data_IF_482868915262
#
_entry.id   IF_482868915262
#
_cell.length_a   1.000
_cell.length_b   1.000
_cell.length_c   1.000
_cell.angle_alpha   90.00
_cell.angle_beta   90.00
_cell.angle_gamma   90.00
#
_symmetry.space_group_name_H-M   'P 1'
#
loop_
_entity.id
_entity.type
_entity.pdbx_description
1 polymer ?
#
# COMPACT_ATOMS: atom_id res chain seq x y z
N UNK A 1 30.25 -3.43 -1.46
CA UNK A 1 29.60 -1.76 -1.56
C UNK A 1 29.89 -1.38 0.53
N UNK A 2 29.98 -0.22 0.44
CA UNK A 2 30.62 0.52 1.54
C UNK A 2 28.95 1.19 1.88
N UNK A 3 28.68 0.78 3.28
CA UNK A 3 27.07 1.51 3.82
C UNK A 3 27.05 2.69 3.33
N UNK A 4 28.00 4.29 3.28
CA UNK A 4 27.68 4.94 2.76
C UNK A 4 27.28 5.36 0.74
N UNK A 5 27.81 4.39 0.03
CA UNK A 5 27.71 4.55 -1.16
C UNK A 5 25.71 3.83 -1.20
N UNK A 6 25.74 2.64 -0.40
CA UNK A 6 24.37 1.86 -0.37
C UNK A 6 23.35 2.69 0.03
N UNK A 7 23.69 3.60 1.13
CA UNK A 7 22.44 4.76 1.42
C UNK A 7 22.27 5.88 0.30
N UNK A 8 23.45 6.65 -0.56
CA UNK A 8 23.46 7.38 -1.70
C UNK A 8 22.80 7.11 -2.76
N UNK A 9 23.03 5.14 -3.24
CA UNK A 9 22.31 4.31 -4.29
C UNK A 9 20.67 4.50 -3.96
N UNK A 10 20.47 4.25 -2.65
CA UNK A 10 18.98 3.81 -2.56
C UNK A 10 18.36 5.13 -2.49
N UNK A 11 18.94 6.17 -1.77
CA UNK A 11 18.34 7.57 -2.09
C UNK A 11 18.12 8.17 -3.12
N UNK A 12 19.35 8.00 -4.24
CA UNK A 12 18.50 8.14 -5.70
C UNK A 12 17.82 7.33 -6.48
N UNK A 13 17.91 6.23 -5.96
CA UNK A 13 17.24 5.16 -6.43
C UNK A 13 15.45 5.59 -6.00
N UNK A 14 15.29 5.97 -5.00
CA UNK A 14 13.96 6.55 -3.97
C UNK A 14 13.41 7.75 -4.84
N UNK A 15 14.28 8.87 -5.05
CA UNK A 15 14.17 10.04 -5.77
C UNK A 15 13.48 9.72 -7.00
N UNK A 16 14.50 9.82 -8.35
CA UNK A 16 14.12 8.81 -9.30
C UNK A 16 12.89 8.17 -9.66
N UNK A 17 12.45 7.23 -8.52
CA UNK A 17 10.90 6.39 -8.65
C UNK A 17 9.93 7.31 -8.42
N UNK A 18 10.33 8.43 -7.75
CA UNK A 18 9.47 9.48 -6.86
C UNK A 18 9.26 10.50 -7.92
N UNK A 19 9.94 10.47 -9.06
CA UNK A 19 10.02 11.93 -9.76
C UNK A 19 8.93 12.64 -10.22
N UNK A 20 8.00 11.75 -10.87
CA UNK A 20 6.41 11.75 -11.46
C UNK A 20 5.68 12.21 -10.44
N UNK A 21 5.52 11.36 -9.62
CA UNK A 21 4.54 11.95 -8.30
C UNK A 21 4.88 12.91 -7.51
N UNK A 22 6.18 13.57 -7.20
CA UNK A 22 6.41 14.76 -6.61
C UNK A 22 6.20 15.63 -7.87
N UNK A 23 6.74 15.59 -9.41
CA UNK A 23 6.35 16.60 -9.81
C UNK A 23 4.38 16.94 -10.14
N UNK A 24 4.30 15.88 -10.43
CA UNK A 24 2.89 16.40 -10.20
C UNK A 24 1.81 17.03 -9.12
N UNK A 25 2.43 16.43 -8.13
CA UNK A 25 1.84 17.48 -6.80
C UNK A 25 3.15 18.63 -6.68
N UNK A 26 3.70 19.12 -7.34
CA UNK A 26 4.31 20.60 -7.26
C UNK A 26 3.31 21.34 -8.37
N UNK A 27 3.04 20.85 -9.48
CA UNK A 27 2.03 21.55 -10.80
C UNK A 27 1.19 21.90 -9.66
N UNK A 28 0.36 20.62 -9.12
CA UNK A 28 -0.91 20.75 -8.17
C UNK A 28 -1.13 21.88 -7.46
N UNK A 29 0.28 21.39 -6.68
CA UNK A 29 0.72 22.88 -4.92
C UNK A 29 0.77 24.14 -6.34
N UNK A 30 1.52 24.17 -7.16
CA UNK A 30 1.59 25.60 -8.30
C UNK A 30 0.40 25.69 -8.11
N UNK A 31 -1.00 25.20 -9.19
CA UNK A 31 -2.00 25.96 -9.73
C UNK A 31 -2.94 26.17 -8.44
N UNK A 32 -3.10 25.15 -7.80
CA UNK A 32 -3.68 25.76 -6.39
C UNK A 32 -3.07 27.09 -5.72
N UNK A 33 -2.01 27.42 -5.48
CA UNK A 33 -1.62 28.99 -5.02
C UNK A 33 -1.70 29.64 -5.72
N UNK A 34 -1.83 29.40 -7.56
CA UNK A 34 -2.01 30.69 -7.91
C UNK A 34 -3.39 31.35 -8.16
N UNK A 35 -4.38 30.24 -8.33
CA UNK A 35 -5.72 30.33 -8.74
C UNK A 35 -6.77 29.64 -7.31
N UNK A 36 -6.20 29.30 -6.24
CA UNK A 36 -7.05 29.17 -5.18
C UNK A 36 -7.70 28.08 -5.15
N UNK A 37 -7.93 27.29 -6.54
CA UNK A 37 -8.37 26.30 -7.16
C UNK A 37 -7.91 25.59 -7.90
N UNK A 38 -8.34 24.28 -8.64
CA UNK A 38 -8.06 23.20 -9.50
C UNK A 38 -8.93 23.09 -11.01
N UNK A 39 -8.66 23.18 -11.63
CA UNK A 39 -9.66 22.84 -12.98
C UNK A 39 -9.95 21.28 -12.61
N UNK A 40 -10.90 20.65 -13.03
CA UNK A 40 -10.61 19.02 -13.16
C UNK A 40 -10.08 18.77 -14.09
N UNK A 41 -10.34 19.76 -15.66
CA UNK A 41 -8.79 18.94 -16.61
C UNK A 41 -7.80 19.65 -16.35
N UNK A 42 -7.43 19.88 -15.50
CA UNK A 42 -6.15 20.01 -15.31
C UNK A 42 -5.53 19.09 -13.98
N UNK A 43 -6.27 18.75 -13.51
CA UNK A 43 -6.36 17.55 -12.29
C UNK A 43 -5.73 16.33 -13.15
N UNK A 44 -3.97 16.33 -12.24
CA UNK A 44 -3.22 14.93 -13.10
C UNK A 44 -3.51 14.05 -12.10
N UNK A 45 -3.86 12.65 -12.71
CA UNK A 45 -3.89 11.52 -12.25
C UNK A 45 -2.73 10.98 -11.17
N UNK A 46 -3.04 10.23 -10.72
CA UNK A 46 -1.72 10.48 -9.54
C UNK A 46 -1.03 10.72 -8.35
N UNK A 47 -1.82 11.64 -8.11
CA UNK A 47 -1.06 12.60 -6.89
C UNK A 47 -1.15 12.61 -5.53
N UNK A 48 -2.38 11.95 -4.98
CA UNK A 48 -2.65 11.37 -3.58
C UNK A 48 -2.70 10.07 -3.85
N UNK A 49 -2.47 8.74 -3.04
CA UNK A 49 -1.73 9.11 -1.99
C UNK A 49 -0.36 9.15 -2.25
N UNK A 50 0.38 9.15 -3.38
CA UNK A 50 1.45 8.86 -4.24
C UNK A 50 2.43 10.42 -3.52
N UNK A 51 1.89 11.01 -3.95
CA UNK A 51 3.50 12.67 -3.09
C UNK A 51 3.35 12.16 -2.31
N UNK A 52 2.08 12.57 -0.91
CA UNK A 52 2.42 12.15 0.42
C UNK A 52 3.79 11.13 0.81
N UNK A 53 3.78 9.65 0.10
CA UNK A 53 4.06 8.75 0.41
C UNK A 53 5.88 9.33 -0.16
N UNK A 54 5.84 9.28 -1.03
CA UNK A 54 7.30 10.39 -1.64
C UNK A 54 7.58 10.68 -0.88
N UNK A 55 7.39 11.87 -0.61
CA UNK A 55 8.09 12.94 0.71
C UNK A 55 7.93 12.33 2.11
N UNK A 56 7.16 11.44 2.34
CA UNK A 56 7.54 10.34 3.77
C UNK A 56 8.51 10.02 3.39
N UNK A 57 8.97 8.82 2.51
CA UNK A 57 9.67 8.15 2.37
C UNK A 57 11.38 8.25 2.10
N UNK A 58 11.14 9.84 1.22
CA UNK A 58 12.49 10.35 1.04
C UNK A 58 13.25 10.85 2.53
N UNK A 59 12.01 11.71 2.71
CA UNK A 59 12.52 12.34 4.13
C UNK A 59 13.11 11.35 5.63
N UNK A 60 12.05 10.51 5.20
CA UNK A 60 12.29 9.27 6.50
C UNK A 60 13.97 8.67 6.14
N UNK A 61 14.07 8.31 5.34
CA UNK A 61 15.30 7.64 4.22
C UNK A 61 16.65 8.35 3.86
N UNK A 62 16.21 9.80 4.19
CA UNK A 62 17.18 10.73 4.47
C UNK A 62 17.49 11.19 5.88
N UNK A 63 16.77 11.18 6.37
CA UNK A 63 17.23 10.71 7.97
C UNK A 63 17.99 9.88 8.45
N UNK A 64 17.54 8.44 8.15
CA UNK A 64 17.82 7.20 8.62
C UNK A 64 19.02 7.16 8.78
N UNK A 65 20.24 7.48 8.28
CA UNK A 65 21.70 7.38 8.57
C UNK A 65 21.79 8.28 10.20
N UNK A 66 21.57 9.42 10.22
CA UNK A 66 21.13 10.11 11.80
C UNK A 66 20.30 8.82 12.70
N UNK A 67 19.41 9.03 12.77
CA UNK A 67 18.55 8.09 13.80
C UNK A 67 19.44 6.77 13.52
N UNK A 68 19.99 5.97 12.42
CA UNK A 68 20.87 5.08 13.07
C UNK A 68 22.00 5.22 14.14
N UNK A 69 22.30 6.40 14.07
CA UNK A 69 23.49 6.74 14.99
C UNK A 69 23.13 7.01 16.27
N UNK A 70 21.60 7.83 16.66
CA UNK A 70 20.99 7.82 17.90
C UNK A 70 20.61 6.40 18.49
N UNK A 71 19.63 5.72 17.70
CA UNK A 71 18.32 5.09 18.19
C UNK A 71 19.36 3.75 18.63
N UNK A 72 20.29 3.56 17.33
CA UNK A 72 20.16 2.02 17.07
C UNK A 72 19.44 1.19 16.66
N UNK A 73 19.42 0.79 17.69
CA UNK A 73 18.31 -0.45 17.71
C UNK A 73 16.83 -0.22 17.00
N UNK A 74 16.22 0.67 17.69
CA UNK A 74 15.11 1.52 17.77
C UNK A 74 14.82 2.17 16.30
N UNK A 75 15.60 2.54 15.67
CA UNK A 75 15.94 3.03 14.48
C UNK A 75 15.06 2.35 13.28
N UNK A 76 14.05 1.42 13.08
CA UNK A 76 13.14 0.92 12.29
C UNK A 76 12.02 1.41 12.81
N UNK A 77 11.61 1.30 14.23
CA UNK A 77 10.62 1.62 14.71
C UNK A 77 10.00 3.39 14.41
N UNK A 78 11.81 4.06 15.28
CA UNK A 78 11.57 5.38 15.21
C UNK A 78 11.36 6.42 13.44
N UNK A 79 11.93 5.33 12.48
CA UNK A 79 12.00 6.12 11.38
C UNK A 79 10.47 5.91 10.36
N UNK A 80 9.93 4.57 11.09
CA UNK A 80 8.35 3.80 10.64
C UNK A 80 7.56 4.53 10.99
N UNK A 81 7.51 5.58 11.91
CA UNK A 81 6.93 6.60 12.59
C UNK A 81 6.35 7.43 12.22
N UNK A 82 7.97 8.14 11.89
CA UNK A 82 8.20 9.44 11.59
C UNK A 82 7.49 9.30 9.58
N UNK A 83 7.91 8.45 8.93
CA UNK A 83 7.53 8.05 7.86
C UNK A 83 5.92 8.31 7.73
N UNK A 84 5.53 7.60 8.58
CA UNK A 84 3.86 7.77 8.71
C UNK A 84 2.91 9.33 8.99
N UNK A 85 3.69 9.48 10.63
CA UNK A 85 3.57 11.21 10.55
C UNK A 85 3.65 11.89 9.41
N UNK A 86 4.29 11.68 8.88
CA UNK A 86 4.66 12.89 7.23
C UNK A 86 3.78 12.42 6.40
N UNK A 87 3.75 11.41 6.17
CA UNK A 87 2.35 10.81 5.34
C UNK A 87 1.06 11.41 5.87
N UNK A 88 0.59 11.33 6.60
CA UNK A 88 -0.71 11.89 7.34
C UNK A 88 -0.48 13.66 7.17
N UNK A 89 1.11 14.17 7.32
CA UNK A 89 0.83 15.50 7.71
C UNK A 89 0.35 16.04 6.01
N UNK A 90 1.53 15.45 5.25
CA UNK A 90 1.36 16.02 3.53
C UNK A 90 -0.28 15.32 3.07
N UNK A 91 -0.50 14.22 3.44
CA UNK A 91 -1.41 13.51 3.14
C UNK A 91 -3.00 15.00 3.59
N UNK A 92 -2.80 15.37 4.67
CA UNK A 92 -4.11 16.11 5.40
C UNK A 92 -4.35 17.65 4.78
N UNK A 93 -2.84 17.86 4.36
CA UNK A 93 -2.40 19.63 3.68
C UNK A 93 -2.79 19.27 2.15
N UNK A 94 -2.55 18.79 1.78
CA UNK A 94 -2.99 18.26 -0.13
C UNK A 94 -4.70 17.76 -0.27
N UNK A 95 -5.56 17.49 1.37
CA UNK A 95 -6.72 17.39 0.90
C UNK A 95 -7.21 18.70 1.28
N UNK A 96 -7.18 19.60 1.30
CA UNK A 96 -7.35 21.29 1.82
C UNK A 96 -7.61 21.76 0.01
N UNK A 97 -7.30 20.88 -0.81
CA UNK A 97 -7.59 21.08 -2.36
C UNK A 97 -8.36 21.28 -2.41
N UNK A 98 -8.79 22.38 -3.09
CA UNK A 98 -10.46 22.22 -3.94
C UNK A 98 -10.29 21.93 -5.42
N UNK A 99 -11.34 21.24 -6.19
CA UNK A 99 -11.29 20.81 -7.59
C UNK A 99 -12.48 21.46 -7.75
N UNK A 100 -12.84 22.14 -9.01
CA UNK A 100 -13.67 22.86 -9.70
C UNK A 100 -14.15 21.64 -11.15
N UNK A 101 -15.63 21.33 -10.97
CA UNK A 101 -16.01 21.01 -12.24
C UNK A 101 -16.95 21.97 -12.60
N UNK A 102 -16.94 22.66 -13.57
CA UNK A 102 -17.88 23.72 -13.75
C UNK A 102 -18.25 24.74 -12.95
N UNK A 103 -20.05 24.57 -12.39
CA UNK A 103 -19.82 25.22 -11.26
C UNK A 103 -20.08 24.71 -9.98
N UNK A 104 -20.03 23.55 -9.74
CA UNK A 104 -19.16 22.58 -8.66
C UNK A 104 -17.93 22.82 -8.08
N UNK A 105 -18.00 23.06 -6.93
CA UNK A 105 -16.66 23.06 -5.93
C UNK A 105 -16.72 21.24 -5.16
N UNK A 106 -15.64 20.72 -5.92
CA UNK A 106 -15.45 19.24 -4.79
C UNK A 106 -14.38 19.39 -4.42
N UNK A 107 -14.28 18.83 -2.74
CA UNK A 107 -13.16 18.23 -2.17
C UNK A 107 -12.26 17.60 -3.05
N UNK A 108 -10.65 17.76 -3.28
CA UNK A 108 -9.97 16.71 -4.29
C UNK A 108 -10.14 15.37 -3.67
N UNK A 109 -10.36 14.91 -2.68
CA UNK A 109 -10.40 13.23 -2.08
C UNK A 109 -12.03 12.59 -2.80
N UNK A 110 -12.77 13.25 -3.13
CA UNK A 110 -14.11 13.24 -3.28
C UNK A 110 -14.20 12.98 -5.02
N UNK A 111 -12.97 13.64 -5.58
CA UNK A 111 -12.83 13.69 -7.08
C UNK A 111 -11.62 12.88 -7.21
N UNK A 112 -10.83 12.37 -6.22
CA UNK A 112 -10.15 11.14 -6.67
C UNK A 112 -11.01 9.39 -6.48
N UNK A 113 -11.93 9.58 -5.50
CA UNK A 113 -12.77 8.58 -5.79
C UNK A 113 -13.85 8.30 -6.41
N UNK A 114 -14.01 9.02 -7.72
CA UNK A 114 -15.00 9.27 -8.72
C UNK A 114 -14.21 8.80 -9.40
N UNK A 115 -13.06 8.78 -9.86
CA UNK A 115 -11.60 8.07 -10.40
C UNK A 115 -11.66 6.89 -10.71
N UNK A 116 -11.55 6.45 -9.37
CA UNK A 116 -11.80 4.87 -8.56
C UNK A 116 -13.04 4.20 -8.67
N UNK A 117 -14.00 4.73 -8.66
CA UNK A 117 -15.36 4.81 -8.88
C UNK A 117 -16.20 5.25 -9.74
N UNK A 118 -15.65 3.96 -11.09
CA UNK A 118 -16.32 4.33 -12.35
C UNK A 118 -17.55 3.47 -12.43
N UNK A 119 -18.58 2.92 -11.46
CA UNK A 119 -19.92 2.22 -11.91
C UNK A 119 -21.31 2.91 -11.24
N UNK A 120 -22.22 2.98 -12.50
CA UNK A 120 -23.41 3.46 -12.00
C UNK A 120 -24.11 2.69 -10.35
N UNK A 121 -24.04 1.72 -10.38
CA UNK A 121 -24.02 1.22 -8.64
C UNK A 121 -23.40 1.46 -8.01
N UNK A 122 -22.36 1.73 -7.53
CA UNK A 122 -21.62 2.32 -6.67
C UNK A 122 -21.77 3.24 -6.14
N UNK A 123 -22.12 4.22 -7.29
CA UNK A 123 -22.41 5.92 -7.23
C UNK A 123 -23.63 6.31 -6.84
N UNK A 124 -24.43 4.55 -6.98
CA UNK A 124 -25.95 4.52 -6.55
C UNK A 124 -26.13 3.93 -4.98
N UNK A 125 -24.91 3.67 -4.50
CA UNK A 125 -25.14 3.25 -2.80
C UNK A 125 -24.38 4.21 -2.21
N UNK A 126 -23.42 5.27 -2.61
CA UNK A 126 -22.76 6.03 -1.95
C UNK A 126 -23.03 7.36 -2.01
N UNK A 127 -23.57 7.20 -3.47
CA UNK A 127 -24.28 8.75 -3.89
C UNK A 127 -23.10 9.78 -4.81
N UNK A 128 -23.63 10.69 -5.28
CA UNK A 128 -22.69 11.04 -6.52
C UNK A 128 -21.40 11.73 -5.54
N UNK A 129 -20.10 11.42 -6.51
CA UNK A 129 -19.39 11.57 -5.74
C UNK A 129 -18.62 13.13 -4.62
N UNK A 130 -19.62 14.12 -4.95
CA UNK A 130 -19.76 15.29 -4.00
C UNK A 130 -20.04 14.90 -2.35
N UNK A 131 -20.75 13.76 -2.80
CA UNK A 131 -21.12 13.86 -1.55
C UNK A 131 -20.43 12.26 -0.42
N UNK A 132 -19.18 11.94 -0.94
CA UNK A 132 -18.07 11.26 -0.72
C UNK A 132 -17.48 11.97 0.42
N UNK A 133 -17.28 12.96 0.49
CA UNK A 133 -16.55 13.74 1.45
C UNK A 133 -17.20 13.70 2.71
N UNK A 134 -18.54 13.16 2.97
CA UNK A 134 -19.08 12.88 3.94
C UNK A 134 -18.90 11.29 4.85
N UNK A 135 -17.84 10.43 4.12
CA UNK A 135 -18.07 9.24 4.42
C UNK A 135 -16.03 8.84 4.73
N UNK A 136 -15.74 8.92 5.94
CA UNK A 136 -14.65 9.26 5.54
C UNK A 136 -13.85 7.67 5.77
N UNK A 137 -14.62 6.61 5.62
CA UNK A 137 -14.11 5.18 5.82
C UNK A 137 -13.47 4.89 4.37
N UNK A 138 -13.94 5.56 3.23
CA UNK A 138 -13.33 5.15 1.78
C UNK A 138 -11.85 5.12 1.67
N UNK A 139 -11.26 6.14 2.72
CA UNK A 139 -9.69 6.53 2.83
C UNK A 139 -9.07 5.37 3.28
N UNK A 140 -9.78 4.61 4.26
CA UNK A 140 -9.34 3.47 4.69
C UNK A 140 -8.36 2.14 4.27
N UNK A 141 -9.18 1.98 2.76
CA UNK A 141 -8.46 1.17 1.99
C UNK A 141 -6.99 1.71 1.11
N UNK A 142 -6.78 3.16 0.66
CA UNK A 142 -5.90 3.66 0.24
C UNK A 142 -4.69 4.42 1.27
N UNK A 143 -5.05 4.26 3.00
CA UNK A 143 -4.27 4.81 3.83
C UNK A 143 -3.58 3.47 4.37
N UNK A 144 -4.59 2.07 4.07
CA UNK A 144 -3.78 0.92 4.37
C UNK A 144 -2.59 0.46 3.31
N UNK A 145 -3.11 0.81 2.23
CA UNK A 145 -1.83 0.51 1.05
C UNK A 145 -0.27 1.37 1.31
N UNK A 146 -0.74 3.09 2.02
CA UNK A 146 0.31 4.07 1.85
C UNK A 146 1.06 3.34 3.06
N UNK A 147 0.57 2.66 4.25
CA UNK A 147 1.10 2.54 5.54
C UNK A 147 2.16 1.92 4.77
N UNK A 148 1.90 0.39 4.10
CA UNK A 148 2.49 -0.78 3.74
C UNK A 148 3.28 -0.88 3.11
N UNK A 149 3.08 0.24 1.75
CA UNK A 149 4.51 0.61 1.34
C UNK A 149 5.75 1.04 1.90
N UNK A 150 5.44 2.30 3.04
CA UNK A 150 5.99 2.97 3.67
C UNK A 150 7.16 1.93 4.65
N UNK A 151 6.10 1.13 5.10
CA UNK A 151 6.72 0.19 6.34
C UNK A 151 7.95 -0.68 5.82
N UNK A 152 7.41 -0.88 4.51
CA UNK A 152 8.41 -2.64 3.81
C UNK A 152 9.40 -1.67 3.12
N UNK A 153 9.63 -0.71 2.33
CA UNK A 153 10.23 0.08 1.54
C UNK A 153 11.46 0.48 2.76
N UNK A 154 11.23 1.27 3.88
CA UNK A 154 12.15 1.67 4.73
C UNK A 154 12.61 0.18 5.01
N UNK A 155 11.93 -0.76 5.95
CA UNK A 155 12.54 -2.01 6.13
C UNK A 155 13.49 -2.06 5.51
N UNK A 156 13.23 -2.56 4.15
CA UNK A 156 14.33 -2.71 2.91
C UNK A 156 15.78 -2.04 3.17
N UNK A 157 15.74 -0.97 2.89
CA UNK A 157 16.39 0.30 3.17
C UNK A 157 17.45 0.33 4.73
N UNK A 158 16.68 -0.16 5.72
CA UNK A 158 17.27 -0.50 7.38
C UNK A 158 17.71 -1.14 6.63
N UNK A 159 17.09 -2.42 6.74
CA UNK A 159 17.72 -4.05 6.67
C UNK A 159 19.11 -4.35 6.08
N UNK A 160 19.14 -3.47 4.48
CA UNK A 160 20.43 -3.60 3.86
C UNK A 160 21.06 -2.75 4.07
N UNK A 161 20.89 -1.60 5.11
CA UNK A 161 21.81 -0.74 5.61
C UNK A 161 22.56 -1.19 6.55
N UNK A 162 21.55 -1.81 7.81
CA UNK A 162 22.11 -2.50 8.55
C UNK A 162 22.76 -3.85 8.42
N UNK A 163 22.90 -4.94 7.70
CA UNK A 163 23.51 -5.76 6.90
C UNK A 163 24.78 -5.40 6.76
N UNK A 164 24.85 -4.39 5.72
CA UNK A 164 26.29 -3.74 5.51
C UNK A 164 26.95 -3.02 6.20
N UNK A 165 26.49 -2.58 7.43
CA UNK A 165 27.43 -2.02 8.44
C UNK A 165 27.70 -2.91 9.36
N UNK A 166 27.03 -4.00 9.70
CA UNK A 166 27.33 -4.91 10.57
C UNK A 166 27.96 -6.06 9.88
N UNK A 167 28.24 -5.86 8.84
CA UNK A 167 29.12 -7.34 8.02
C UNK A 167 27.99 -8.47 8.65
N UNK A 168 26.68 -8.09 9.09
CA UNK A 168 25.98 -9.85 9.05
C UNK A 168 24.98 -10.17 8.02
N UNK A 169 25.23 -10.91 7.35
CA UNK A 169 24.42 -11.46 5.83
C UNK A 169 23.59 -12.44 6.26
N UNK A 170 23.32 -12.56 8.04
CA UNK A 170 22.37 -13.62 8.19
C UNK A 170 20.75 -14.01 7.55
N UNK A 171 20.45 -12.68 7.32
CA UNK A 171 18.99 -12.15 7.20
C UNK A 171 19.27 -12.61 5.59
N UNK A 172 19.83 -12.03 4.55
CA UNK A 172 20.03 -11.61 3.43
C UNK A 172 18.69 -12.27 2.95
N UNK A 173 18.77 -13.48 2.74
CA UNK A 173 17.71 -14.31 1.50
C UNK A 173 16.71 -13.43 1.80
N UNK A 174 15.70 -13.32 3.23
CA UNK A 174 14.31 -12.94 3.59
C UNK A 174 14.63 -11.73 2.90
N UNK A 175 15.37 -10.70 3.31
CA UNK A 175 16.00 -8.90 2.53
C UNK A 175 15.64 -9.00 1.47
N UNK A 176 15.90 -9.68 0.62
CA UNK A 176 15.97 -10.30 -0.80
C UNK A 176 14.39 -10.70 -1.16
N UNK A 177 13.68 -10.91 -0.19
CA UNK A 177 12.30 -11.95 -0.40
C UNK A 177 11.49 -10.47 -0.26
N UNK A 178 11.67 -9.43 1.28
CA UNK A 178 11.35 -8.40 1.04
C UNK A 178 11.25 -7.64 -0.10
N UNK A 179 12.61 -7.38 -0.75
CA UNK A 179 12.70 -6.61 -1.70
C UNK A 179 11.65 -6.58 -2.85
N UNK A 180 11.65 -8.04 -3.15
CA UNK A 180 11.08 -8.43 -4.55
C UNK A 180 9.55 -8.66 -3.97
N UNK A 181 9.00 -8.79 -2.98
CA UNK A 181 7.78 -8.44 -2.57
C UNK A 181 7.14 -7.05 -2.94
N UNK A 182 8.40 -5.94 -1.83
CA UNK A 182 7.57 -4.49 -2.21
C UNK A 182 7.60 -4.20 -3.59
N UNK A 183 9.11 -4.61 -4.48
CA UNK A 183 8.53 -4.13 -5.44
C UNK A 183 7.51 -4.69 -6.99
N UNK A 184 7.16 -5.58 -6.50
CA UNK A 184 5.88 -6.59 -7.04
C UNK A 184 4.73 -6.08 -6.62
N UNK A 185 4.55 -5.60 -5.45
CA UNK A 185 3.26 -4.82 -4.78
C UNK A 185 3.17 -3.48 -5.12
N UNK A 186 4.31 -2.69 -5.08
CA UNK A 186 4.46 -1.58 -5.56
C UNK A 186 4.07 -1.36 -7.54
N UNK A 187 4.47 -2.13 -7.69
CA UNK A 187 4.37 -2.43 -9.19
C UNK A 187 2.64 -2.54 -9.62
N UNK A 188 2.45 -3.30 -8.86
CA UNK A 188 0.43 -3.78 -8.80
C UNK A 188 0.11 -2.81 -8.35
N UNK A 189 0.63 -1.88 -7.49
CA UNK A 189 -0.06 -0.88 -7.28
C UNK A 189 -0.02 1.19 -8.34
N UNK A 190 0.69 0.95 -9.33
CA UNK A 190 0.84 1.72 -10.00
C UNK A 190 0.24 1.08 -11.25
N UNK A 191 0.05 -0.26 -11.55
CA UNK A 191 -0.83 -1.00 -12.70
C UNK A 191 -2.11 -0.99 -11.85
N UNK A 192 -2.49 -1.23 -11.05
CA UNK A 192 -4.17 -0.36 -10.45
C UNK A 192 -4.36 0.62 -10.71
N UNK A 193 -3.44 1.52 -10.39
CA UNK A 193 -3.74 3.29 -10.70
C UNK A 193 -4.57 3.49 -12.16
N UNK A 194 -3.50 2.98 -13.02
CA UNK A 194 -3.34 2.84 -14.43
C UNK A 194 -4.85 2.20 -15.23
N UNK A 195 -5.34 1.02 -14.53
CA UNK A 195 -5.82 -0.25 -15.44
C UNK A 195 -7.45 0.02 -14.14
N UNK A 196 -7.69 0.15 -13.55
CA UNK A 196 -8.61 0.09 -12.14
C UNK A 196 -8.70 -1.74 -11.95
N UNK A 197 -8.00 -2.72 -12.60
CA UNK A 197 -7.98 -3.87 -13.07
C UNK A 197 -9.12 -4.15 -14.19
N UNK A 198 -10.03 -3.48 -14.70
CA UNK A 198 -10.78 -3.13 -16.15
C UNK A 198 -12.33 -3.37 -16.08
N UNK A 199 -12.49 -2.79 -14.94
CA UNK A 199 -13.79 -2.77 -14.36
C UNK A 199 -14.80 -1.86 -15.11
N UNK A 200 -16.36 -3.08 -15.75
CA UNK A 200 -17.42 -2.16 -16.65
C UNK A 200 -17.90 -1.15 -16.27
N UNK A 201 -18.31 -0.97 -14.72
CA UNK A 201 -18.80 -0.10 -14.35
C UNK A 201 -20.20 -1.17 -13.52
N UNK A 202 -19.90 -2.52 -13.35
CA UNK A 202 -20.92 -3.67 -12.77
C UNK A 202 -19.86 -4.09 -11.66
N UNK A 203 -21.01 -4.34 -10.46
CA UNK A 203 -20.21 -5.53 -9.39
C UNK A 203 -20.34 -6.85 -9.73
N UNK A 204 -20.43 -7.10 -10.50
CA UNK A 204 -19.68 -8.63 -11.48
C UNK A 204 -18.33 -7.88 -12.64
N UNK A 205 -17.07 -8.60 -11.66
CA UNK A 205 -16.06 -8.36 -12.67
C UNK A 205 -15.61 -9.74 -13.71
N UNK A 206 -14.79 -9.17 -14.58
CA UNK A 206 -14.53 -10.27 -15.53
C UNK A 206 -13.47 -11.04 -14.57
N UNK A 207 -13.29 -12.78 -15.17
CA UNK A 207 -12.83 -13.61 -14.57
C UNK A 207 -10.96 -13.03 -14.62
N UNK A 208 -10.37 -11.96 -15.50
CA UNK A 208 -9.67 -11.46 -15.55
C UNK A 208 -9.15 -10.76 -14.25
N UNK A 209 -9.74 -9.75 -13.74
CA UNK A 209 -10.32 -8.52 -13.00
C UNK A 209 -9.87 -9.31 -11.77
N UNK A 210 -11.13 -10.91 -11.70
CA UNK A 210 -11.20 -11.61 -10.20
C UNK A 210 -9.76 -11.97 -9.95
N UNK A 211 -8.80 -12.35 -10.85
CA UNK A 211 -7.71 -13.40 -10.67
C UNK A 211 -6.35 -11.32 -10.26
N UNK A 212 -6.58 -10.77 -11.05
CA UNK A 212 -5.63 -9.69 -11.15
C UNK A 212 -5.79 -9.60 -9.64
N UNK A 213 -7.01 -8.76 -9.02
CA UNK A 213 -7.20 -8.64 -7.19
C UNK A 213 -7.06 -9.42 -6.48
N UNK A 214 -7.34 -10.51 -6.70
CA UNK A 214 -6.76 -12.16 -5.73
C UNK A 214 -5.47 -12.07 -5.70
N UNK A 215 -4.35 -11.94 -6.86
CA UNK A 215 -3.39 -12.10 -6.63
C UNK A 215 -2.53 -10.64 -5.73
N UNK A 216 -3.18 -9.51 -6.00
CA UNK A 216 -3.09 -8.25 -5.44
C UNK A 216 -3.19 -8.51 -4.20
N UNK A 217 -4.45 -8.54 -3.25
CA UNK A 217 -4.67 -8.68 -2.34
C UNK A 217 -3.83 -9.82 -1.47
N UNK A 218 -3.42 -11.16 -2.04
CA UNK A 218 -2.53 -12.10 -2.04
C UNK A 218 -1.13 -11.38 -1.74
N UNK A 219 -0.63 -10.97 -2.24
CA UNK A 219 0.59 -10.15 -2.41
C UNK A 219 1.05 -9.09 -1.77
N UNK A 220 -0.03 -8.43 -1.43
CA UNK A 220 -0.30 -7.52 -0.04
C UNK A 220 0.07 -7.97 1.24
N UNK A 221 -1.08 -9.07 1.65
CA UNK A 221 -0.73 -9.83 2.71
C UNK A 221 0.66 -10.46 2.91
N UNK A 222 1.19 -10.95 1.50
CA UNK A 222 2.34 -11.80 1.90
C UNK A 222 3.79 -10.78 2.66
N UNK A 223 3.39 -9.64 1.55
CA UNK A 223 4.79 -8.34 2.08
C UNK A 223 4.44 -7.86 3.17
N UNK A 224 3.21 -8.23 3.78
CA UNK A 224 3.42 -7.76 5.72
C UNK A 224 4.04 -8.94 6.34
N UNK A 225 3.55 -9.91 5.66
CA UNK A 225 3.81 -11.47 6.47
C UNK A 225 5.43 -11.16 6.20
N UNK A 226 6.23 -11.27 5.02
CA UNK A 226 7.70 -11.63 5.15
C UNK A 226 8.33 -10.40 5.85
N UNK A 227 7.50 -8.89 5.86
CA UNK A 227 8.17 -7.83 6.85
C UNK A 227 7.88 -8.04 8.25
N UNK A 228 7.12 -8.94 8.95
CA UNK A 228 6.80 -9.35 9.84
C UNK A 228 7.79 -10.57 10.33
N UNK A 229 8.08 -11.39 9.34
CA UNK A 229 9.18 -12.43 9.76
C UNK A 229 10.55 -12.00 9.56
N UNK A 230 10.76 -10.84 9.40
CA UNK A 230 12.15 -10.19 9.30
C UNK A 230 12.29 -9.80 11.13
N UNK A 231 11.52 -8.94 11.17
CA UNK A 231 11.37 -8.50 12.51
C UNK A 231 11.54 -10.00 13.45
N UNK A 232 10.94 -10.76 13.13
CA UNK A 232 10.91 -12.07 13.57
C UNK A 232 11.79 -13.05 14.08
N UNK A 233 12.69 -12.72 12.76
CA UNK A 233 13.95 -14.11 12.35
C UNK A 233 14.68 -14.17 13.65
N UNK A 234 14.97 -15.75 13.54
CA UNK A 234 15.77 -16.40 14.84
C UNK A 234 15.30 -16.13 15.74
N UNK A 235 13.94 -16.16 15.94
CA UNK A 235 13.55 -16.24 17.71
C UNK A 235 12.55 -18.13 17.25
N UNK A 236 11.38 -18.78 18.17
CA UNK A 236 11.25 -19.98 17.98
C UNK A 236 9.97 -19.86 16.85
N UNK A 237 10.01 -21.03 16.74
CA UNK A 237 8.42 -21.35 15.37
C UNK A 237 7.43 -20.87 15.52
N UNK A 238 7.05 -20.46 16.41
CA UNK A 238 5.85 -19.36 16.65
C UNK A 238 5.96 -18.27 16.24
N UNK A 239 6.57 -17.89 16.56
CA UNK A 239 7.77 -16.33 15.78
C UNK A 239 7.54 -16.24 14.98
N UNK A 240 8.60 -17.02 14.92
CA UNK A 240 9.38 -16.63 13.34
C UNK A 240 8.52 -17.71 12.03
N UNK A 241 7.22 -18.29 12.10
CA UNK A 241 6.35 -18.75 11.14
C UNK A 241 5.24 -18.66 11.47
N UNK A 242 4.43 -18.76 12.16
CA UNK A 242 3.28 -18.48 12.33
C UNK A 242 2.83 -17.35 12.74
N UNK A 243 3.33 -16.37 13.52
CA UNK A 243 3.05 -15.10 13.58
C UNK A 243 3.16 -14.13 11.88
N UNK A 244 4.10 -14.60 11.47
CA UNK A 244 4.15 -13.63 10.08
C UNK A 244 3.30 -14.13 9.78
N UNK A 245 2.66 -15.73 9.04
CA UNK A 245 1.26 -15.82 8.15
C UNK A 245 0.44 -15.47 9.23
N UNK A 246 0.02 -15.28 10.06
CA UNK A 246 -1.53 -14.66 10.57
C UNK A 246 -1.52 -12.99 10.57
N UNK A 247 -0.07 -12.10 10.56
CA UNK A 247 0.24 -11.27 9.92
C UNK A 247 -0.35 -10.97 8.15
N UNK A 248 -0.13 -12.10 7.59
CA UNK A 248 -0.26 -11.74 6.17
C UNK A 248 -2.11 -12.09 5.99
N UNK A 249 -2.44 -13.10 6.66
CA UNK A 249 -3.60 -13.10 6.25
C UNK A 249 -4.68 -12.18 6.94
N UNK A 250 -4.06 -11.70 8.17
CA UNK A 250 -5.32 -10.23 8.80
C UNK A 250 -5.09 -9.16 8.21
N UNK A 251 -3.91 -8.74 7.61
CA UNK A 251 -3.78 -7.70 6.91
C UNK A 251 -4.63 -8.12 4.95
N UNK A 252 -4.59 -8.71 4.80
CA UNK A 252 -5.27 -9.48 3.39
C UNK A 252 -7.15 -9.25 3.81
N UNK A 253 -7.45 -9.68 5.33
CA UNK A 253 -8.66 -9.49 5.90
C UNK A 253 -9.22 -7.72 6.06
N UNK A 254 -8.17 -7.24 6.29
CA UNK A 254 -8.73 -5.96 6.40
C UNK A 254 -8.57 -4.94 5.09
N UNK A 255 -7.46 -5.85 3.89
CA UNK A 255 -7.63 -4.86 3.08
C UNK A 255 -8.98 -5.28 2.24
N UNK A 256 -9.90 -6.38 2.24
CA UNK A 256 -11.22 -6.96 1.89
C UNK A 256 -12.25 -5.90 2.55
N UNK A 257 -11.79 -5.63 3.89
CA UNK A 257 -12.78 -4.58 4.90
C UNK A 257 -12.16 -3.32 4.16
N UNK A 258 -11.51 -3.14 3.93
CA UNK A 258 -11.24 -1.53 3.41
C UNK A 258 -12.34 -1.67 2.18
N UNK A 259 -12.22 -2.77 0.99
CA UNK A 259 -13.09 -2.57 -0.23
C UNK A 259 -14.13 -2.61 0.22
N UNK A 260 -15.18 -2.93 0.94
CA UNK A 260 -16.17 -3.54 1.76
C UNK A 260 -16.71 -2.41 2.64
N UNK A 261 -15.67 -1.74 2.91
CA UNK A 261 -15.98 0.18 3.37
C UNK A 261 -15.92 0.70 2.21
N UNK A 262 -15.44 0.69 1.04
CA UNK A 262 -15.26 2.15 -0.01
C UNK A 262 -16.35 1.39 -0.50
N UNK A 263 -17.36 0.22 -1.44
CA UNK A 263 -18.19 -0.05 -2.15
C UNK A 263 -18.95 -0.24 -0.79
N UNK A 264 -19.24 0.52 -0.15
CA UNK A 264 -20.85 0.41 0.97
C UNK A 264 -21.30 -0.35 1.29
N UNK A 265 -20.44 -1.33 1.98
CA UNK A 265 -21.09 -2.49 2.38
C UNK A 265 -21.43 -3.73 1.74
N UNK A 266 -20.95 -3.80 0.50
CA UNK A 266 -20.53 -4.92 -0.57
C UNK A 266 -19.40 -4.96 -1.28
N UNK A 267 -19.51 -6.23 -1.75
CA UNK A 267 -17.30 -6.83 -2.45
C UNK A 267 -18.01 -7.07 -4.22
N UNK A 268 -16.91 -6.74 -4.58
CA UNK A 268 -17.16 -7.51 -5.81
C UNK A 268 -17.30 -9.06 -6.10
N UNK A 269 -17.92 -9.12 -7.39
CA UNK A 269 -18.71 -10.28 -7.26
C UNK A 269 -17.70 -11.54 -8.15
N UNK A 270 -16.36 -12.02 -8.14
CA UNK A 270 -15.82 -12.60 -8.79
C UNK A 270 -16.60 -13.66 -9.98
N UNK A 271 -17.53 -14.08 -9.68
CA UNK A 271 -18.16 -15.40 -10.68
C UNK A 271 -19.22 -15.58 -10.49
N UNK A 272 -20.00 -16.68 -11.14
CA UNK A 272 -21.11 -17.43 -10.14
C UNK A 272 -21.11 -18.41 -9.31
N UNK A 273 -22.18 -18.70 -8.82
CA UNK A 273 -22.85 -19.94 -7.89
C UNK A 273 -21.97 -19.60 -6.74
N UNK A 274 -22.06 -20.31 -5.65
CA UNK A 274 -22.04 -20.80 -4.36
C UNK A 274 -20.43 -20.26 -3.85
N UNK A 275 -19.68 -20.39 -4.57
CA UNK A 275 -17.70 -20.15 -4.29
C UNK A 275 -17.65 -18.83 -4.72
N UNK A 276 -18.51 -17.93 -5.27
CA UNK A 276 -18.17 -16.52 -5.72
C UNK A 276 -19.60 -15.42 -4.89
N UNK A 277 -20.23 -15.97 -4.76
CA UNK A 277 -21.74 -15.71 -3.89
C UNK A 277 -21.49 -15.12 -2.11
N UNK A 278 -22.06 -14.17 -1.61
CA UNK A 278 -21.80 -13.73 -0.19
C UNK A 278 -22.50 -14.74 0.64
N UNK A 279 -21.73 -15.34 1.66
CA UNK A 279 -22.46 -16.28 2.84
C UNK A 279 -23.84 -15.30 3.56
N UNK A 280 -24.73 -15.72 3.66
CA UNK A 280 -25.65 -15.47 4.50
C UNK A 280 -25.75 -14.71 5.38
N UNK A 281 -24.41 -15.26 6.18
CA UNK A 281 -24.39 -14.44 7.45
C UNK A 281 -22.84 -13.69 7.19
N UNK A 282 -22.35 -13.39 6.43
CA UNK A 282 -21.61 -13.12 6.22
C UNK A 282 -20.91 -12.26 4.99
N UNK A 283 -20.39 -11.04 4.81
CA UNK A 283 -20.28 -10.09 3.27
C UNK A 283 -19.45 -10.90 2.41
N UNK A 284 -18.53 -11.46 3.20
CA UNK A 284 -17.18 -12.64 2.22
C UNK A 284 -17.87 -14.01 1.25
N UNK A 285 -17.05 -13.70 0.43
CA UNK A 285 -17.59 -15.15 -0.08
C UNK A 285 -16.32 -16.32 -0.10
N UNK A 286 -17.02 -17.57 -0.50
CA UNK A 286 -15.64 -18.57 0.14
C UNK A 286 -14.54 -18.36 -0.76
N UNK A 287 -14.33 -17.82 -2.24
CA UNK A 287 -13.39 -17.06 -2.69
C UNK A 287 -12.39 -16.35 -2.11
N UNK A 288 -13.21 -15.15 -1.31
CA UNK A 288 -11.87 -14.46 -0.80
C UNK A 288 -11.61 -14.88 0.53
N UNK A 289 -12.62 -15.89 1.28
CA UNK A 289 -11.68 -16.46 2.48
C UNK A 289 -10.45 -17.34 2.25
N UNK A 290 -10.72 -18.11 0.73
CA UNK A 290 -9.59 -18.55 0.26
C UNK A 290 -8.16 -17.84 0.08
N UNK A 291 -8.38 -16.87 -0.55
CA UNK A 291 -7.39 -15.18 -0.89
C UNK A 291 -6.92 -15.05 0.54
N UNK A 292 -7.50 -14.79 1.45
CA UNK A 292 -7.11 -14.82 2.79
C UNK A 292 -6.20 -15.71 3.37
N UNK A 293 -6.96 -16.82 3.33
CA UNK A 293 -6.13 -18.27 4.16
C UNK A 293 -4.60 -18.37 2.94
N UNK A 294 -4.91 -18.19 1.85
CA UNK A 294 -4.02 -18.52 1.06
C UNK A 294 -2.64 -17.39 0.98
N UNK A 295 -2.75 -16.00 1.24
CA UNK A 295 -1.70 -15.47 1.61
C UNK A 295 -0.90 -15.48 3.15
N UNK A 296 -1.74 -16.63 3.79
CA UNK A 296 -1.18 -16.77 5.13
C UNK A 296 -0.04 -18.03 4.47
N UNK A 297 -0.59 -19.31 4.27
CA UNK A 297 -0.32 -20.35 4.24
C UNK A 297 1.32 -20.18 3.07
N UNK A 298 1.34 -19.02 1.93
CA UNK A 298 2.38 -18.66 1.14
C UNK A 298 3.54 -18.45 2.17
N UNK A 299 2.99 -17.32 3.38
CA UNK A 299 3.98 -16.82 4.13
C UNK A 299 4.55 -17.54 4.49
N UNK A 300 3.30 -18.47 5.69
CA UNK A 300 4.02 -19.89 6.39
C UNK A 300 5.26 -20.74 5.40
N UNK A 301 4.70 -20.94 4.06
CA UNK A 301 5.74 -22.16 3.53
C UNK A 301 7.07 -21.31 3.12
N UNK A 302 6.99 -19.89 2.60
CA UNK A 302 8.53 -18.75 2.08
C UNK A 302 9.33 -18.36 3.67
N UNK A 303 8.27 -18.79 5.02
CA UNK A 303 9.56 -18.40 6.04
C UNK A 303 9.99 -19.56 6.64
N UNK A 304 9.41 -20.51 6.41
CA UNK A 304 10.33 -22.27 6.28
C UNK A 304 10.82 -22.38 5.85
N UNK A 305 11.14 -22.26 4.48
CA UNK A 305 11.98 -22.55 3.17
C UNK A 305 13.54 -21.29 3.75
N UNK A 306 12.70 -20.02 3.97
CA UNK A 306 13.50 -19.06 4.58
C UNK A 306 14.55 -19.80 5.66
N UNK A 307 14.18 -20.46 6.59
CA UNK A 307 14.82 -20.69 7.89
C UNK A 307 15.55 -21.95 7.94
N UNK A 308 15.06 -23.31 6.94
CA UNK A 308 16.37 -23.84 6.59
C UNK A 308 17.42 -24.04 5.76
N UNK A 309 17.00 -23.06 5.41
CA UNK A 309 18.26 -22.41 4.03
C UNK A 309 19.64 -21.55 5.01
N UNK A 310 18.65 -21.15 6.64
CA UNK A 310 19.59 -20.36 7.61
C UNK A 310 20.56 -21.71 8.66
N UNK A 311 19.84 -22.53 8.76
CA UNK A 311 20.51 -23.87 9.48
C UNK A 311 21.58 -24.61 8.86
N UNK A 312 21.88 -24.23 7.31
CA UNK A 312 22.84 -25.29 6.77
C UNK A 312 23.97 -24.16 6.03
#
# INVERSE_FOLDING_TARGET
MNYKKFYILSLSILFLASIYPLYMGFVTLGNYLQHGFINMVDYQKYIIPYTPICIALIASAALMPLLFKLWKRYTLPVVSVLGILLFFAFEYGFEQIKVIEGYVEMPLESWQLSLCMATPEVLRSIGEPIYAANNPAFKFHFYLIAIVIILVVLNVIYGFGKMIREQNFSKKHLMIAQGISALLFISLCIFACFTAFYRNGTLHISSLSALLMSVFFTIFGITIGIYSGTMFYGKRKLFSKIIPALFASLTTLLMYMGELVLMDGVLFIYGKGFFFESLETIPFSPADLLVILCSGLITYLLMHIAMLKARR
#
